data_IF_983519548823
#
_entry.id   IF_983519548823
#
_cell.length_a   1.000
_cell.length_b   1.000
_cell.length_c   1.000
_cell.angle_alpha   90.00
_cell.angle_beta   90.00
_cell.angle_gamma   90.00
#
_symmetry.space_group_name_H-M   'P 1'
#
loop_
_entity.id
_entity.type
_entity.pdbx_description
1 polymer ?
#
# COMPACT_ATOMS: atom_id res chain seq x y z
N UNK A 1 0.94 -3.55 0.45
CA UNK A 1 1.24 -3.86 1.24
C UNK A 1 2.01 -4.15 1.86
N UNK A 2 2.48 -3.77 2.59
CA UNK A 2 3.76 -4.51 3.55
C UNK A 2 3.57 -4.69 4.87
N UNK A 3 4.14 -5.54 5.79
CA UNK A 3 4.26 -5.73 7.10
C UNK A 3 5.93 -6.19 7.38
N UNK A 4 6.18 -4.73 8.15
CA UNK A 4 7.37 -5.65 9.06
C UNK A 4 7.73 -4.82 10.08
N UNK A 5 8.21 -5.91 10.97
CA UNK A 5 8.03 -5.65 12.24
C UNK A 5 6.86 -5.08 13.20
N UNK A 6 5.85 -5.08 12.78
CA UNK A 6 4.80 -4.44 13.27
C UNK A 6 3.89 -3.85 13.00
N UNK A 7 4.45 -3.16 11.67
CA UNK A 7 4.27 -2.26 11.13
C UNK A 7 4.02 -2.12 9.75
N UNK A 8 2.42 -1.46 9.44
CA UNK A 8 1.64 -1.72 7.99
C UNK A 8 2.53 -0.85 6.86
N UNK A 9 2.90 -1.14 6.32
CA UNK A 9 3.25 0.25 5.05
C UNK A 9 2.06 0.31 3.55
N UNK A 10 1.89 0.85 2.87
CA UNK A 10 1.39 1.16 1.70
C UNK A 10 2.21 1.55 0.73
N UNK A 11 2.27 0.31 0.07
CA UNK A 11 3.44 0.61 -1.34
C UNK A 11 2.88 0.56 -2.51
N UNK A 12 3.61 1.83 -3.30
CA UNK A 12 3.23 1.53 -5.03
C UNK A 12 4.29 1.25 -5.33
N UNK A 13 4.44 0.84 -6.14
CA UNK A 13 5.34 0.12 -7.12
C UNK A 13 5.21 -0.34 -8.47
N UNK A 14 6.11 0.10 -9.82
CA UNK A 14 6.03 -0.22 -10.98
C UNK A 14 6.60 -1.15 -11.54
N UNK A 15 6.33 -2.35 -11.23
CA UNK A 15 6.89 -3.71 -11.77
C UNK A 15 7.07 -3.94 -13.07
N UNK A 16 6.63 -3.05 -13.75
CA UNK A 16 7.44 -2.81 -15.27
C UNK A 16 8.20 -2.57 -16.07
N UNK A 17 8.79 -2.40 -16.81
CA UNK A 17 9.78 -1.98 -17.52
C UNK A 17 9.49 -0.76 -18.11
N UNK A 18 8.50 0.08 -18.46
CA UNK A 18 8.43 1.26 -19.00
C UNK A 18 7.56 1.60 -17.73
N UNK A 19 7.58 3.34 -18.07
CA UNK A 19 7.17 3.98 -16.93
C UNK A 19 5.86 3.98 -17.11
N UNK A 20 5.35 4.51 -16.05
CA UNK A 20 3.60 4.42 -15.96
C UNK A 20 3.21 5.90 -15.77
N UNK A 21 2.56 6.67 -16.43
CA UNK A 21 2.36 7.68 -16.43
C UNK A 21 0.57 8.48 -15.66
N UNK A 22 0.02 9.44 -15.27
CA UNK A 22 -0.99 9.48 -15.00
C UNK A 22 -1.16 8.47 -14.02
N UNK A 23 -0.84 8.03 -13.21
CA UNK A 23 -1.34 6.98 -12.02
C UNK A 23 -1.81 7.54 -11.22
N UNK A 24 -3.41 7.16 -11.21
CA UNK A 24 -4.82 7.26 -10.38
C UNK A 24 -5.20 6.18 -9.43
N UNK A 25 -5.50 6.82 -8.32
CA UNK A 25 -5.95 5.88 -7.53
C UNK A 25 -7.34 5.76 -7.08
N UNK A 26 -8.69 5.00 -7.20
CA UNK A 26 -9.56 5.18 -6.86
C UNK A 26 -10.02 4.10 -5.61
N UNK A 27 -10.00 4.51 -4.44
CA UNK A 27 -10.37 3.42 -3.44
C UNK A 27 -11.84 3.38 -3.24
N UNK A 28 -12.13 1.81 -2.82
CA UNK A 28 -13.53 1.82 -3.08
C UNK A 28 -14.53 2.10 -1.61
N UNK A 29 -13.50 2.26 -0.52
CA UNK A 29 -13.54 3.13 0.84
C UNK A 29 -12.45 3.74 1.51
N UNK A 30 -12.76 4.76 2.30
CA UNK A 30 -11.98 5.33 3.31
C UNK A 30 -11.24 4.88 4.21
N UNK A 31 -10.06 4.54 4.48
CA UNK A 31 -9.34 4.40 5.52
C UNK A 31 -8.02 5.13 6.10
N UNK A 32 -8.30 4.84 7.06
CA UNK A 32 -6.68 5.61 8.27
C UNK A 32 -5.78 5.17 8.99
N UNK A 33 -5.17 5.94 8.86
CA UNK A 33 -3.80 5.05 9.36
C UNK A 33 -3.45 6.43 10.63
N UNK A 34 -1.91 6.08 11.13
CA UNK A 34 -1.40 6.73 12.03
C UNK A 34 -1.77 7.23 13.24
N UNK A 35 -2.31 6.02 13.55
CA UNK A 35 -3.38 6.16 14.86
C UNK A 35 -4.78 6.38 14.80
N UNK A 36 -5.39 6.53 13.36
CA UNK A 36 -6.58 7.15 13.30
C UNK A 36 -6.46 8.52 12.62
N UNK A 37 -5.31 9.10 12.54
CA UNK A 37 -5.32 10.55 12.45
C UNK A 37 -5.38 11.32 11.18
N UNK A 38 -5.13 10.73 10.46
CA UNK A 38 -4.70 10.36 8.72
C UNK A 38 -5.44 9.41 7.76
N UNK A 39 -6.60 10.23 7.09
CA UNK A 39 -7.33 9.89 5.95
C UNK A 39 -6.18 9.17 5.21
N UNK A 40 -5.92 8.18 4.86
CA UNK A 40 -4.60 8.04 3.31
C UNK A 40 -5.53 8.25 2.49
N UNK A 41 -6.47 7.88 2.24
CA UNK A 41 -7.20 7.90 0.45
C UNK A 41 -7.30 9.55 0.15
N UNK A 42 -6.96 10.56 0.62
CA UNK A 42 -6.89 11.65 0.47
C UNK A 42 -5.26 12.21 0.56
N UNK A 43 -3.69 11.35 0.35
CA UNK A 43 -2.74 11.97 0.55
C UNK A 43 -2.51 12.00 -0.55
N UNK A 44 -1.99 13.03 -1.72
CA UNK A 44 -1.48 13.36 -2.75
C UNK A 44 -1.01 12.45 -3.35
N UNK A 45 -0.43 11.48 -2.62
CA UNK A 45 0.22 10.17 -3.44
C UNK A 45 -0.62 9.24 -3.58
N UNK A 46 -1.75 9.52 -3.11
CA UNK A 46 -2.98 7.86 -3.53
C UNK A 46 -3.80 8.50 -4.12
N UNK A 47 -3.93 10.29 -4.67
CA UNK A 47 -4.56 10.86 -5.35
C UNK A 47 -4.07 10.78 -7.05
N UNK A 48 -3.24 10.91 -7.00
CA UNK A 48 -2.10 10.92 -8.50
C UNK A 48 -0.57 11.13 -8.49
N UNK A 49 -0.17 9.93 -9.66
CA UNK A 49 1.03 10.12 -9.28
C UNK A 49 1.45 10.39 -10.67
N UNK A 50 2.26 11.62 -11.09
CA UNK A 50 2.27 11.97 -12.90
C UNK A 50 3.16 11.11 -13.28
N UNK A 51 3.89 10.55 -12.82
CA UNK A 51 5.24 9.61 -13.34
C UNK A 51 5.71 8.80 -12.54
N UNK A 52 5.45 7.30 -12.75
CA UNK A 52 6.31 6.75 -11.65
C UNK A 52 7.00 5.87 -12.53
N UNK A 53 8.99 5.54 -12.49
CA UNK A 53 9.58 5.01 -13.23
C UNK A 53 9.36 3.87 -13.28
N UNK A 54 10.38 2.53 -14.11
CA UNK A 54 10.37 1.69 -14.01
C UNK A 54 11.08 1.13 -13.04
N UNK A 55 10.32 -0.07 -12.30
CA UNK A 55 10.96 -0.57 -10.80
C UNK A 55 10.60 0.61 -9.75
N UNK A 56 10.32 1.65 -10.00
CA UNK A 56 10.33 2.28 -8.94
C UNK A 56 9.28 1.89 -7.93
N UNK A 57 9.71 1.91 -6.29
CA UNK A 57 8.64 1.72 -5.34
C UNK A 57 8.75 2.73 -4.36
N UNK A 58 7.44 3.30 -4.01
CA UNK A 58 7.04 4.93 -3.07
C UNK A 58 6.68 3.76 -2.03
N UNK A 59 7.43 3.74 -0.93
CA UNK A 59 6.42 3.12 0.36
C UNK A 59 6.28 4.19 1.40
N UNK A 60 5.23 4.43 2.12
CA UNK A 60 4.51 4.98 2.87
C UNK A 60 4.20 4.41 4.28
N UNK A 61 4.65 5.03 5.49
CA UNK A 61 3.59 4.67 6.71
C UNK A 61 2.32 4.56 6.82
N UNK A 62 1.65 3.39 6.88
CA UNK A 62 0.32 3.34 7.01
C UNK A 62 -0.19 3.54 8.71
N UNK A 63 0.51 2.41 9.46
CA UNK A 63 0.21 2.30 10.84
C UNK A 63 0.64 1.31 11.73
N UNK A 64 0.75 1.14 13.22
CA UNK A 64 1.31 0.03 14.02
C UNK A 64 -0.26 -0.94 13.61
N UNK A 65 0.31 -2.10 12.92
CA UNK A 65 -0.61 -3.12 13.05
C UNK A 65 -1.35 -3.38 14.22
N UNK A 66 -1.10 -3.45 15.41
CA UNK A 66 -2.22 -3.64 16.58
C UNK A 66 -2.65 -2.18 16.89
N UNK A 67 -2.73 -1.27 15.75
CA UNK A 67 -3.10 -0.20 16.13
C UNK A 67 -4.21 -0.05 15.00
N UNK A 68 -4.08 -0.24 14.57
CA UNK A 68 -5.11 -0.58 12.68
C UNK A 68 -6.01 -1.64 12.97
N UNK A 69 -5.68 -2.70 13.71
CA UNK A 69 -6.46 -3.67 13.67
C UNK A 69 -7.43 -3.72 14.95
N UNK A 70 -7.27 -2.90 15.72
CA UNK A 70 -7.72 -2.68 17.16
C UNK A 70 -9.22 -1.17 16.79
N UNK A 71 -8.16 -0.84 16.10
CA UNK A 71 -9.52 0.41 15.64
C UNK A 71 -10.87 -0.55 14.60
N UNK A 72 -12.00 -0.32 14.29
CA UNK A 72 -12.69 -0.99 13.51
C UNK A 72 -12.03 -0.61 11.87
N UNK A 73 -10.88 -0.01 11.72
CA UNK A 73 -10.97 0.28 10.09
C UNK A 73 -11.13 -1.15 8.73
N UNK A 74 -11.52 -0.61 7.58
CA UNK A 74 -11.45 -1.58 6.45
C UNK A 74 -9.71 -2.72 6.62
N UNK A 75 -10.54 -3.48 6.36
CA UNK A 75 -9.52 -5.16 6.39
C UNK A 75 -9.24 -5.74 4.77
N UNK A 76 -10.08 -5.17 3.94
CA UNK A 76 -9.92 -5.58 2.66
C UNK A 76 -10.24 -4.26 1.98
N UNK A 77 -9.22 -3.49 1.52
CA UNK A 77 -8.99 -2.44 0.77
C UNK A 77 -9.33 -2.63 -0.72
N UNK A 78 -10.12 -2.22 -1.52
CA UNK A 78 -10.26 -2.73 -2.93
C UNK A 78 -9.87 -0.82 -3.49
N UNK A 79 -9.14 -1.62 -4.65
CA UNK A 79 -8.73 -0.15 -5.00
C UNK A 79 -8.23 -0.57 -6.86
N UNK A 80 -9.16 1.03 -7.74
CA UNK A 80 -8.60 0.47 -9.09
C UNK A 80 -7.64 1.62 -9.54
N UNK A 81 -7.11 1.18 -9.94
CA UNK A 81 -5.53 1.98 -10.87
C UNK A 81 -5.89 1.81 -11.88
N UNK A 82 -5.54 3.37 -12.14
CA UNK A 82 -5.61 3.67 -13.84
C UNK A 82 -4.50 4.27 -13.94
N UNK A 83 -3.66 4.26 -15.36
CA UNK A 83 -2.29 4.65 -15.80
C UNK A 83 -2.42 4.33 -17.28
N UNK A 84 -1.53 5.28 -17.66
CA UNK A 84 -0.84 5.62 -19.37
C UNK A 84 0.34 4.96 -19.23
N UNK A 85 0.48 4.04 -20.50
CA UNK A 85 1.95 3.91 -20.80
C UNK A 85 2.55 5.59 -21.66
N UNK A 86 3.84 5.21 -21.96
CA UNK A 86 4.66 6.54 -22.78
C UNK A 86 3.66 7.42 -24.39
N UNK A 87 3.07 5.49 -24.78
CA UNK A 87 2.41 5.90 -25.99
C UNK A 87 0.75 6.12 -25.90
N UNK A 88 0.49 6.90 -24.62
CA UNK A 88 -1.43 7.00 -24.49
C UNK A 88 -1.46 5.81 -24.03
N UNK A 89 -1.81 4.77 -23.98
CA UNK A 89 -2.55 3.69 -23.75
C UNK A 89 -2.89 3.55 -22.39
N UNK A 90 -4.00 3.50 -22.55
CA UNK A 90 -4.38 3.44 -21.01
C UNK A 90 -5.21 2.35 -20.67
N UNK A 91 -4.44 1.85 -19.12
CA UNK A 91 -4.79 0.81 -18.73
C UNK A 91 -5.44 0.66 -16.93
N UNK A 92 -6.30 0.14 -16.38
CA UNK A 92 -6.68 -0.55 -15.49
C UNK A 92 -6.95 -1.37 -14.77
N UNK A 93 -6.83 -1.90 -13.43
CA UNK A 93 -6.52 -2.78 -12.59
C UNK A 93 -7.66 -2.53 -11.51
N UNK A 94 -8.13 -3.91 -11.09
CA UNK A 94 -8.62 -3.52 -9.49
C UNK A 94 -7.79 -4.56 -8.95
N UNK A 95 -7.47 -4.51 -7.57
CA UNK A 95 -7.07 -5.16 -6.75
C UNK A 95 -7.76 -4.90 -5.62
N UNK A 96 -8.00 -6.38 -5.16
CA UNK A 96 -8.22 -6.45 -3.69
C UNK A 96 -7.32 -6.84 -2.31
N UNK A 97 -6.58 -5.76 -1.67
CA UNK A 97 -5.86 -6.54 -0.25
C UNK A 97 -6.73 -6.94 0.53
N UNK A 98 -6.27 -7.90 1.35
CA UNK A 98 -6.94 -8.63 2.89
C UNK A 98 -6.00 -8.08 3.54
N UNK A 99 -5.99 -7.22 4.15
CA UNK A 99 -5.02 -7.08 5.62
C UNK A 99 -5.45 -8.32 6.74
N UNK A 100 -6.22 -8.77 6.76
CA UNK A 100 -6.20 -9.46 7.30
C UNK A 100 -5.10 -10.64 8.11
N UNK A 101 -4.75 -10.74 6.76
CA UNK A 101 -2.99 -11.62 6.52
C UNK A 101 -2.16 -11.03 7.18
N UNK A 102 -2.23 -9.97 7.62
CA UNK A 102 -1.36 -9.70 8.81
C UNK A 102 -1.15 -9.59 9.66
N UNK A 103 -2.78 -9.39 10.44
CA UNK A 103 -3.34 -8.99 11.80
C UNK A 103 -2.61 -10.51 12.46
N UNK A 104 -2.65 -12.09 12.05
CA UNK A 104 -1.66 -12.96 13.10
C UNK A 104 -0.53 -12.24 12.98
N UNK A 105 0.40 -12.32 11.98
CA UNK A 105 1.72 -11.97 11.84
C UNK A 105 2.01 -10.66 13.34
N UNK A 106 0.98 -10.37 13.43
CA UNK A 106 1.20 -9.05 14.52
C UNK A 106 1.62 -9.59 16.16
N UNK A 107 1.11 -11.24 16.26
CA UNK A 107 1.28 -11.68 17.72
C UNK A 107 2.13 -12.39 17.58
N UNK A 108 3.21 -11.95 16.54
CA UNK A 108 4.36 -13.27 16.47
C UNK A 108 5.42 -12.20 16.72
N UNK A 109 6.09 -12.79 17.66
CA UNK A 109 6.73 -11.49 17.93
C UNK A 109 8.44 -11.55 16.58
N UNK A 110 8.73 -10.91 16.46
CA UNK A 110 10.11 -10.93 15.18
C UNK A 110 11.29 -11.21 15.82
N UNK A 111 11.92 -12.32 15.21
CA UNK A 111 13.07 -13.14 15.71
C UNK A 111 14.18 -11.94 15.25
N UNK A 112 15.15 -11.88 16.03
CA UNK A 112 16.47 -11.12 15.26
C UNK A 112 16.54 -11.55 14.01
N UNK A 113 16.95 -12.89 13.84
CA UNK A 113 17.27 -13.02 12.67
C UNK A 113 15.85 -13.20 11.72
N UNK A 114 14.89 -13.05 11.77
CA UNK A 114 14.11 -12.83 10.96
C UNK A 114 13.84 -11.63 10.49
N UNK A 115 14.43 -10.30 11.18
CA UNK A 115 13.89 -8.86 10.76
C UNK A 115 14.76 -8.66 9.50
N UNK A 116 15.89 -8.91 9.60
CA UNK A 116 16.45 -8.32 7.72
C UNK A 116 16.58 -9.07 7.01
N UNK A 117 15.70 -10.85 6.96
CA UNK A 117 15.34 -11.30 5.72
C UNK A 117 13.54 -10.71 5.83
N UNK A 118 12.80 -10.56 6.57
CA UNK A 118 11.43 -10.22 6.56
C UNK A 118 11.13 -9.15 5.79
N UNK A 119 12.05 -8.49 6.57
CA UNK A 119 12.23 -7.01 5.74
C UNK A 119 12.38 -6.89 3.93
N UNK A 120 12.55 -8.17 3.43
CA UNK A 120 12.80 -8.07 2.39
C UNK A 120 11.60 -8.74 1.46
N UNK A 121 10.43 -9.11 2.03
CA UNK A 121 9.51 -9.54 1.34
C UNK A 121 8.63 -8.43 0.73
#
# INVERSE_FOLDING_TARGET
MEFDAGVLYLVVANIGERPAVAVAFRFEQPFRGLGGAEEMTRLPLLRRIEFLAPRKQIRTLLDASAAYFARREPTKLAVTITYRDEGGLRYERRIVHDLRIYRDLAYVAPRRGDVSDGGAV
#
